data_IF_659280702785
#
_entry.id   IF_659280702785
#
_cell.length_a   1.000
_cell.length_b   1.000
_cell.length_c   1.000
_cell.angle_alpha   90.00
_cell.angle_beta   90.00
_cell.angle_gamma   90.00
#
_symmetry.space_group_name_H-M   'P 1'
#
loop_
_entity.id
_entity.type
_entity.pdbx_description
1 polymer ?
#
# COMPACT_ATOMS: atom_id res chain seq x y z
N UNK A 1 -22.44 -6.45 -9.09
CA UNK A 1 -22.12 -5.43 -8.72
C UNK A 1 -23.03 -4.56 -7.84
N UNK A 2 -24.16 -4.48 -8.61
CA UNK A 2 -25.08 -3.92 -7.81
C UNK A 2 -25.84 -4.29 -6.14
N UNK A 3 -25.92 -5.58 -6.04
CA UNK A 3 -26.34 -5.83 -4.75
C UNK A 3 -25.93 -5.45 -4.00
N UNK A 4 -24.58 -5.21 -3.77
CA UNK A 4 -23.38 -5.06 -3.55
C UNK A 4 -23.18 -4.03 -2.78
N UNK A 5 -23.74 -2.63 -3.77
CA UNK A 5 -23.58 -1.84 -3.27
C UNK A 5 -25.23 -1.20 -2.92
N UNK A 6 -25.96 -1.69 -3.14
CA UNK A 6 -27.33 -1.88 -2.37
C UNK A 6 -27.19 -2.29 -0.50
N UNK A 7 -26.89 -3.46 -0.70
CA UNK A 7 -26.83 -3.86 0.52
C UNK A 7 -25.87 -2.74 1.91
N UNK A 8 -24.49 -2.53 1.00
CA UNK A 8 -24.08 -1.32 2.02
C UNK A 8 -24.40 -0.19 2.09
N UNK A 9 -25.31 0.20 1.12
CA UNK A 9 -25.46 1.29 1.40
C UNK A 9 -27.49 1.46 2.34
N UNK A 10 -27.96 0.15 2.49
CA UNK A 10 -28.74 0.03 3.27
C UNK A 10 -28.12 -0.16 5.21
N UNK A 11 -26.79 -0.63 5.13
CA UNK A 11 -25.82 -0.57 5.73
C UNK A 11 -25.41 0.84 6.56
N UNK A 12 -24.94 1.65 6.10
CA UNK A 12 -24.41 2.92 6.11
C UNK A 12 -26.16 3.79 6.55
N UNK A 13 -26.95 3.42 5.94
CA UNK A 13 -28.35 4.00 6.19
C UNK A 13 -28.81 3.57 7.84
N UNK A 14 -28.08 2.65 7.88
CA UNK A 14 -28.75 1.77 9.70
C UNK A 14 -27.70 2.59 10.71
N UNK A 15 -26.43 2.31 10.32
CA UNK A 15 -25.52 3.22 11.44
C UNK A 15 -25.46 4.29 11.07
N UNK A 16 -26.06 5.18 10.63
CA UNK A 16 -26.27 6.91 10.58
C UNK A 16 -27.82 7.09 11.21
N UNK A 17 -28.25 6.03 10.97
CA UNK A 17 -30.01 6.46 11.97
C UNK A 17 -30.03 6.05 13.42
N UNK A 18 -28.89 4.97 13.52
CA UNK A 18 -28.47 4.45 15.06
C UNK A 18 -27.90 5.71 15.43
N UNK A 19 -26.56 5.74 15.13
CA UNK A 19 -26.17 6.67 15.88
C UNK A 19 -26.62 8.31 15.67
N UNK A 20 -27.45 8.18 15.03
CA UNK A 20 -28.38 10.01 15.74
C UNK A 20 -29.60 9.54 16.56
N UNK A 21 -29.79 8.40 17.07
CA UNK A 21 -30.98 8.26 17.93
C UNK A 21 -30.06 8.16 19.92
N UNK A 22 -29.07 7.84 19.77
CA UNK A 22 -27.86 7.85 20.94
C UNK A 22 -27.39 9.37 21.52
N UNK A 23 -27.69 9.78 22.87
CA UNK A 23 -27.19 11.37 22.73
C UNK A 23 -25.76 11.46 22.89
N UNK A 24 -25.43 12.62 22.33
CA UNK A 24 -24.08 12.98 22.35
C UNK A 24 -23.23 12.62 23.87
N UNK A 25 -22.49 12.17 23.73
CA UNK A 25 -21.29 12.02 24.99
C UNK A 25 -20.92 13.07 25.48
N UNK A 26 -20.86 12.73 27.01
CA UNK A 26 -20.95 14.11 27.97
C UNK A 26 -19.37 13.98 27.92
N UNK A 27 -18.57 13.45 27.90
CA UNK A 27 -17.43 12.87 28.47
C UNK A 27 -16.02 12.90 26.94
N UNK A 28 -14.83 12.66 26.86
CA UNK A 28 -14.24 12.96 25.85
C UNK A 28 -14.11 10.93 25.47
N UNK A 29 -14.51 11.40 24.06
CA UNK A 29 -14.52 9.98 23.70
C UNK A 29 -14.20 10.25 22.13
N UNK A 30 -13.47 9.03 21.80
CA UNK A 30 -13.51 8.73 19.88
C UNK A 30 -15.16 8.64 19.47
N UNK A 31 -15.40 9.27 18.94
CA UNK A 31 -17.27 9.63 18.29
C UNK A 31 -17.56 8.12 17.63
N UNK A 32 -18.78 8.80 17.43
CA UNK A 32 -19.18 7.24 16.73
C UNK A 32 -18.90 7.81 14.94
N UNK A 33 -19.39 6.43 14.65
CA UNK A 33 -19.04 7.01 12.89
C UNK A 33 -18.93 6.13 11.91
N UNK A 34 -19.71 6.04 10.82
CA UNK A 34 -19.36 5.19 9.88
C UNK A 34 -18.42 5.25 9.04
N UNK A 35 -17.52 4.55 9.32
CA UNK A 35 -16.33 4.73 8.31
C UNK A 35 -16.04 4.27 7.05
N UNK A 36 -17.12 4.14 6.44
CA UNK A 36 -17.50 3.86 4.82
C UNK A 36 -16.80 2.13 4.72
N UNK A 37 -16.63 1.32 6.39
CA UNK A 37 -16.52 0.25 6.11
C UNK A 37 -17.25 -0.84 7.16
N UNK A 38 -17.19 0.24 8.33
CA UNK A 38 -17.73 -0.34 9.77
C UNK A 38 -18.63 0.62 10.22
N UNK A 39 -19.69 0.17 11.09
CA UNK A 39 -20.57 1.03 12.35
C UNK A 39 -19.84 1.11 13.52
N UNK A 40 -18.82 2.03 13.53
CA UNK A 40 -18.41 2.30 14.99
C UNK A 40 -19.68 3.40 16.27
N UNK A 41 -19.71 2.87 17.22
CA UNK A 41 -20.23 3.56 18.78
C UNK A 41 -19.23 4.72 19.27
N UNK A 42 -19.83 5.20 20.15
CA UNK A 42 -18.42 5.96 20.97
C UNK A 42 -17.60 5.09 21.58
N UNK A 43 -16.23 5.16 21.42
CA UNK A 43 -15.04 5.02 22.31
C UNK A 43 -14.38 5.20 23.15
N UNK A 44 -14.17 4.96 24.18
CA UNK A 44 -13.72 5.43 25.25
C UNK A 44 -11.97 5.61 25.20
N UNK A 45 -11.74 6.35 25.53
CA UNK A 45 -10.07 6.64 25.16
C UNK A 45 -9.04 5.82 25.94
N UNK A 46 -8.09 5.45 25.20
CA UNK A 46 -6.88 3.79 25.63
C UNK A 46 -8.25 2.58 25.67
N UNK A 47 -8.73 2.48 25.21
CA UNK A 47 -9.80 1.47 24.40
C UNK A 47 -9.30 0.61 23.14
N UNK A 48 -9.87 -0.42 23.07
CA UNK A 48 -10.18 -0.96 21.91
C UNK A 48 -11.70 -1.56 22.04
N UNK A 49 -12.25 -0.44 20.63
CA UNK A 49 -13.71 -0.90 20.70
C UNK A 49 -13.52 -1.99 19.37
N UNK A 50 -14.33 -2.97 19.69
CA UNK A 50 -14.80 -3.98 18.41
C UNK A 50 -16.65 -4.38 17.80
N UNK A 51 -16.54 -4.68 17.15
CA UNK A 51 -17.70 -4.84 15.80
C UNK A 51 -17.81 -6.01 15.39
N UNK A 52 -19.32 -6.54 15.19
CA UNK A 52 -19.71 -7.28 14.41
C UNK A 52 -18.99 -7.10 13.29
N UNK A 53 -18.40 -8.04 12.06
CA UNK A 53 -18.38 -8.51 10.85
C UNK A 53 -19.70 -7.41 10.06
N UNK A 54 -19.24 -6.10 8.89
CA UNK A 54 -20.26 -5.79 8.51
C UNK A 54 -21.59 -6.67 7.58
N UNK A 55 -22.69 -6.62 7.76
CA UNK A 55 -23.75 -7.72 7.37
C UNK A 55 -23.97 -7.72 5.58
N UNK A 56 -23.33 -6.73 5.26
CA UNK A 56 -23.38 -6.06 3.89
C UNK A 56 -22.31 -6.75 3.17
N UNK A 57 -21.16 -7.82 3.90
CA UNK A 57 -20.18 -8.66 2.84
C UNK A 57 -20.71 -9.36 2.09
N UNK A 58 -20.09 -9.67 0.82
CA UNK A 58 -20.70 -11.25 0.29
C UNK A 58 -20.54 -12.29 0.73
N UNK A 59 -19.30 -12.28 1.62
CA UNK A 59 -19.24 -13.43 2.60
C UNK A 59 -19.49 -13.42 3.98
N UNK A 60 -20.80 -12.69 4.68
CA UNK A 60 -20.80 -12.17 6.22
C UNK A 60 -21.24 -13.98 6.43
N UNK A 61 -21.66 -14.88 5.88
CA UNK A 61 -22.12 -15.87 6.66
C UNK A 61 -21.14 -16.69 7.29
N UNK A 62 -19.83 -16.63 6.60
CA UNK A 62 -18.60 -16.95 6.93
C UNK A 62 -17.78 -16.44 8.39
N UNK A 63 -18.43 -15.27 8.32
CA UNK A 63 -17.58 -14.20 9.47
C UNK A 63 -18.56 -13.56 10.54
N UNK A 64 -20.09 -14.07 9.98
CA UNK A 64 -20.97 -13.35 10.96
C UNK A 64 -20.54 -13.36 12.53
N UNK A 65 -19.88 -14.83 13.02
CA UNK A 65 -19.47 -14.58 14.23
C UNK A 65 -18.02 -13.30 14.82
N UNK A 66 -17.26 -13.07 13.62
CA UNK A 66 -16.10 -12.13 13.53
C UNK A 66 -16.29 -10.64 13.61
N UNK A 67 -15.04 -10.20 14.56
CA UNK A 67 -15.18 -8.66 15.00
C UNK A 67 -14.09 -8.02 14.32
N UNK A 68 -14.55 -6.76 14.17
CA UNK A 68 -13.93 -5.50 13.67
C UNK A 68 -13.19 -4.85 14.82
N UNK A 69 -11.61 -4.86 14.57
CA UNK A 69 -10.80 -3.83 15.85
C UNK A 69 -10.73 -2.42 16.01
N UNK A 70 -10.72 -1.12 16.11
CA UNK A 70 -10.27 -0.27 16.37
C UNK A 70 -9.63 0.44 17.24
N UNK A 71 -8.85 1.01 17.70
CA UNK A 71 -8.26 1.22 18.84
C UNK A 71 -8.94 2.98 18.67
N UNK A 72 -9.37 3.20 20.45
CA UNK A 72 -9.18 4.86 20.78
C UNK A 72 -7.89 5.03 21.74
N UNK A 73 -7.66 6.41 21.13
CA UNK A 73 -6.24 6.65 21.71
C UNK A 73 -6.57 7.59 23.17
N UNK A 74 -5.69 8.05 23.78
CA UNK A 74 -6.04 8.67 25.03
C UNK A 74 -6.18 9.97 24.77
N UNK A 75 -6.19 10.42 23.24
CA UNK A 75 -6.81 11.91 23.07
C UNK A 75 -8.03 12.19 22.30
N UNK A 76 -8.73 11.00 22.42
CA UNK A 76 -10.23 10.48 22.11
C UNK A 76 -10.23 10.44 20.88
N UNK A 77 -8.83 10.47 20.20
CA UNK A 77 -8.81 9.99 18.56
C UNK A 77 -8.92 8.69 17.73
N UNK A 78 -9.41 8.28 16.57
CA UNK A 78 -9.15 6.58 16.23
C UNK A 78 -8.11 6.99 15.81
N UNK A 79 -7.25 5.62 15.86
CA UNK A 79 -5.95 5.33 15.77
C UNK A 79 -6.12 4.57 14.17
N UNK A 80 -5.20 5.33 13.15
CA UNK A 80 -5.24 4.99 11.69
C UNK A 80 -5.61 3.65 11.23
N UNK A 81 -5.11 2.89 11.81
CA UNK A 81 -4.74 1.27 11.33
C UNK A 81 -6.08 0.42 12.55
N UNK A 82 -6.96 -0.28 11.89
CA UNK A 82 -8.07 -1.23 12.03
C UNK A 82 -7.73 -2.42 11.88
N UNK A 83 -8.08 -3.45 12.60
CA UNK A 83 -7.81 -4.98 12.57
C UNK A 83 -9.11 -5.84 11.72
N UNK A 84 -9.66 -5.95 10.49
CA UNK A 84 -10.37 -6.63 10.37
C UNK A 84 -10.29 -8.25 9.55
N UNK A 85 -9.18 -8.79 9.87
CA UNK A 85 -8.72 -9.57 9.57
C UNK A 85 -9.45 -10.47 9.88
N UNK A 86 -10.71 -10.80 11.22
CA UNK A 86 -11.75 -11.74 11.26
C UNK A 86 -13.14 -11.85 9.87
N UNK A 87 -12.95 -10.33 9.56
CA UNK A 87 -13.91 -10.08 8.68
C UNK A 87 -13.57 -10.12 6.85
N UNK A 88 -12.25 -10.59 7.03
CA UNK A 88 -11.94 -10.55 5.83
C UNK A 88 -12.04 -11.99 4.73
N UNK A 89 -12.14 -12.24 3.71
CA UNK A 89 -12.22 -12.94 2.60
C UNK A 89 -11.54 -14.09 2.52
N UNK A 90 -11.64 -15.52 2.90
CA UNK A 90 -10.37 -16.30 2.69
C UNK A 90 -10.51 -17.20 1.58
N UNK A 91 -11.70 -16.31 0.35
CA UNK A 91 -11.61 -16.95 -1.16
C UNK A 91 -10.43 -16.60 -1.54
N UNK A 92 -9.22 -17.53 -2.14
CA UNK A 92 -8.50 -17.25 -2.70
C UNK A 92 -8.77 -16.78 -4.69
N UNK A 93 -9.65 -16.61 -4.75
CA UNK A 93 -10.19 -15.96 -6.08
C UNK A 93 -10.04 -14.22 -6.00
N UNK A 94 -10.78 -13.92 -4.85
CA UNK A 94 -10.35 -12.59 -4.48
C UNK A 94 -8.62 -11.92 -4.47
N UNK A 95 -8.30 -13.39 -3.25
CA UNK A 95 -6.04 -12.59 -3.61
C UNK A 95 -5.75 -12.64 -4.99
N UNK A 96 -6.65 -13.79 -5.80
CA UNK A 96 -5.58 -13.74 -7.35
C UNK A 96 -6.62 -12.49 -8.03
N UNK A 97 -7.31 -11.59 -7.36
CA UNK A 97 -7.72 -10.85 -8.10
C UNK A 97 -6.93 -9.54 -8.22
N UNK A 98 -5.65 -9.21 -7.46
CA UNK A 98 -4.50 -8.38 -7.58
C UNK A 98 -3.56 -8.81 -8.41
N UNK A 99 -3.17 -10.10 -8.75
CA UNK A 99 -2.33 -10.87 -9.85
C UNK A 99 -3.39 -10.35 -10.99
N UNK A 100 -4.68 -10.64 -11.10
CA UNK A 100 -5.54 -10.79 -12.67
C UNK A 100 -5.10 -8.94 -12.97
N UNK A 101 -5.50 -7.94 -11.93
CA UNK A 101 -5.39 -6.82 -12.28
C UNK A 101 -3.82 -6.38 -12.70
N UNK A 102 -2.81 -7.19 -12.36
CA UNK A 102 -1.46 -6.75 -12.33
C UNK A 102 -1.14 -7.62 -13.63
N UNK A 103 -1.73 -8.76 -13.94
CA UNK A 103 -1.56 -9.41 -15.35
C UNK A 103 -2.16 -8.23 -16.51
N UNK A 104 -3.62 -7.81 -15.99
CA UNK A 104 -4.03 -6.78 -17.08
C UNK A 104 -3.49 -5.50 -17.55
N UNK A 105 -3.03 -4.82 -16.01
CA UNK A 105 -2.12 -3.76 -16.13
C UNK A 105 -1.14 -3.80 -16.93
N UNK A 106 -0.27 -5.24 -16.92
CA UNK A 106 1.24 -5.32 -17.50
C UNK A 106 0.92 -5.44 -18.36
N UNK A 107 -0.61 -6.26 -19.39
CA UNK A 107 -0.79 -6.40 -20.84
C UNK A 107 -1.08 -4.49 -21.45
N UNK A 108 -1.25 -4.02 -20.71
CA UNK A 108 -1.73 -2.76 -20.72
C UNK A 108 0.00 -1.78 -21.16
N UNK A 109 0.66 -2.34 -20.57
CA UNK A 109 2.33 -1.54 -20.84
C UNK A 109 2.56 -1.26 -22.03
N UNK A 110 2.55 -0.77 -23.10
CA UNK A 110 2.60 -0.21 -24.15
C UNK A 110 3.35 1.35 -23.95
N UNK A 111 3.93 2.01 -22.50
CA UNK A 111 5.37 2.68 -22.55
C UNK A 111 6.13 2.01 -23.13
N UNK A 112 6.66 3.07 -23.86
CA UNK A 112 8.00 2.95 -24.51
C UNK A 112 9.01 2.69 -23.44
N UNK A 113 9.86 1.74 -22.78
CA UNK A 113 10.93 1.53 -22.48
C UNK A 113 12.53 2.13 -22.63
N UNK A 114 12.41 2.77 -23.48
CA UNK A 114 13.49 3.24 -24.49
C UNK A 114 14.27 4.36 -23.56
N UNK A 115 14.07 5.24 -23.42
CA UNK A 115 13.74 6.17 -22.17
C UNK A 115 15.14 5.32 -20.97
N UNK A 116 14.41 4.37 -20.58
CA UNK A 116 14.58 3.41 -19.48
C UNK A 116 16.44 2.38 -19.91
N UNK A 117 15.97 2.21 -21.05
CA UNK A 117 17.07 1.62 -22.03
C UNK A 117 18.23 2.61 -22.02
N UNK A 118 18.48 3.50 -22.59
CA UNK A 118 19.49 4.59 -23.11
C UNK A 118 20.14 4.67 -22.41
N UNK A 119 19.25 5.59 -20.95
CA UNK A 119 19.88 5.56 -19.81
C UNK A 119 20.54 4.54 -18.89
N UNK A 120 20.12 2.99 -19.30
CA UNK A 120 20.73 2.39 -17.89
C UNK A 120 22.23 1.91 -19.57
N UNK A 121 22.23 1.73 -20.37
CA UNK A 121 23.24 1.79 -21.20
C UNK A 121 24.31 3.07 -21.10
N UNK A 122 23.95 4.28 -21.18
CA UNK A 122 24.76 5.33 -20.23
C UNK A 122 25.12 4.92 -19.10
N UNK A 123 24.77 4.39 -17.68
CA UNK A 123 24.93 4.37 -16.74
C UNK A 123 25.61 2.88 -16.49
N UNK A 124 26.32 2.04 -17.39
CA UNK A 124 26.97 0.67 -17.19
C UNK A 124 27.92 1.15 -18.15
N UNK A 125 27.69 1.68 -19.57
CA UNK A 125 28.84 2.00 -20.45
C UNK A 125 29.02 1.16 -21.29
N UNK A 126 27.65 -0.17 -21.62
CA UNK A 126 27.43 -1.14 -22.06
C UNK A 126 26.51 -1.08 -23.24
N UNK A 127 26.30 -1.37 -24.36
CA UNK A 127 25.68 -1.48 -25.65
C UNK A 127 24.05 -2.08 -25.14
N UNK A 128 23.05 -2.06 -25.03
CA UNK A 128 21.91 -3.17 -24.82
C UNK A 128 21.09 -2.97 -25.26
N UNK A 129 21.38 -3.87 -26.87
CA UNK A 129 20.30 -4.86 -27.65
C UNK A 129 18.95 -4.72 -27.00
N UNK A 130 17.81 -4.31 -27.96
CA UNK A 130 16.61 -4.76 -27.43
C UNK A 130 16.06 -5.91 -27.21
N UNK A 131 16.71 -6.83 -27.45
CA UNK A 131 16.50 -8.28 -26.93
C UNK A 131 17.10 -8.63 -26.10
N UNK A 132 17.83 -8.26 -25.44
CA UNK A 132 18.80 -8.28 -24.20
C UNK A 132 17.52 -7.32 -23.46
N UNK A 133 17.51 -5.89 -23.47
CA UNK A 133 16.57 -5.08 -22.61
C UNK A 133 15.20 -5.90 -22.54
N UNK A 134 14.68 -6.54 -23.05
CA UNK A 134 13.16 -7.21 -23.50
C UNK A 134 13.44 -8.52 -22.41
N UNK A 135 14.57 -9.26 -22.38
CA UNK A 135 14.64 -10.26 -21.14
C UNK A 135 15.37 -9.63 -20.17
N UNK A 136 15.14 -8.49 -19.90
CA UNK A 136 16.17 -7.95 -18.65
C UNK A 136 14.42 -7.70 -18.06
N UNK A 137 13.49 -7.10 -18.86
CA UNK A 137 12.11 -6.79 -18.24
C UNK A 137 11.57 -7.74 -18.27
N UNK A 138 11.52 -8.90 -18.53
CA UNK A 138 11.21 -10.15 -18.33
C UNK A 138 11.39 -11.01 -17.03
N UNK A 139 12.65 -10.87 -16.50
CA UNK A 139 13.82 -11.51 -15.38
C UNK A 139 13.61 -10.61 -14.03
N UNK A 140 13.49 -9.29 -14.30
CA UNK A 140 13.92 -8.33 -13.11
C UNK A 140 13.17 -8.87 -11.66
N UNK A 141 12.06 -9.35 -12.07
CA UNK A 141 10.53 -9.77 -11.02
C UNK A 141 11.11 -11.45 -10.22
N UNK A 142 11.83 -12.17 -11.50
CA UNK A 142 12.01 -13.14 -11.16
C UNK A 142 13.50 -14.38 -10.83
N UNK A 143 14.42 -13.29 -10.53
CA UNK A 143 15.69 -13.48 -10.95
C UNK A 143 16.03 -14.07 -9.14
N UNK A 144 15.51 -13.82 -8.32
CA UNK A 144 15.55 -14.26 -6.82
C UNK A 144 14.51 -14.67 -5.99
N UNK A 145 14.28 -15.33 -4.90
CA UNK A 145 13.67 -16.04 -4.45
C UNK A 145 13.15 -15.07 -3.05
N UNK A 146 13.95 -13.67 -2.72
CA UNK A 146 13.69 -12.74 -2.13
C UNK A 146 13.28 -11.68 -2.57
N UNK A 147 11.81 -11.49 -2.27
CA UNK A 147 10.87 -10.17 -2.49
C UNK A 147 11.83 -9.08 -2.50
N UNK A 148 12.42 -9.06 -1.05
CA UNK A 148 13.60 -7.27 -1.10
C UNK A 148 14.42 -7.35 -2.63
N UNK A 149 15.12 -8.27 -3.12
CA UNK A 149 16.29 -8.12 -4.00
C UNK A 149 15.41 -8.05 -4.68
N UNK A 150 14.09 -8.74 -5.70
CA UNK A 150 13.07 -8.86 -6.36
C UNK A 150 13.08 -7.35 -6.33
N UNK A 151 12.42 -6.63 -5.54
CA UNK A 151 12.12 -5.02 -5.66
C UNK A 151 13.38 -4.23 -5.70
N UNK A 152 14.87 -4.57 -5.24
CA UNK A 152 16.07 -3.53 -5.23
C UNK A 152 16.24 -3.56 -7.13
N UNK A 153 16.42 -4.75 -7.64
CA UNK A 153 16.56 -4.62 -9.08
C UNK A 153 15.14 -3.95 -10.28
N UNK A 154 14.11 -4.35 -9.82
CA UNK A 154 13.03 -3.61 -10.50
C UNK A 154 13.28 -2.62 -10.19
N UNK A 155 13.87 -1.48 -8.92
CA UNK A 155 13.77 -0.14 -8.51
C UNK A 155 14.93 0.27 -9.93
N UNK A 156 16.05 -0.60 -9.51
CA UNK A 156 17.12 0.33 -10.65
C UNK A 156 16.61 -0.03 -12.09
N UNK A 157 16.12 -1.14 -12.56
CA UNK A 157 16.10 -0.95 -13.69
C UNK A 157 14.85 0.20 -14.28
N UNK A 158 14.19 0.26 -13.54
CA UNK A 158 13.11 1.08 -13.51
C UNK A 158 13.24 2.72 -13.02
N UNK A 159 14.22 2.97 -12.95
CA UNK A 159 14.83 4.51 -12.04
C UNK A 159 13.52 4.44 -10.91
N UNK A 160 13.37 3.56 -10.40
CA UNK A 160 12.14 4.01 -9.85
C UNK A 160 12.65 4.45 -8.14
N UNK A 161 14.45 3.93 -7.98
CA UNK A 161 14.63 4.25 -6.87
C UNK A 161 14.55 5.65 -6.17
N UNK A 162 14.39 6.07 -5.13
CA UNK A 162 14.27 7.33 -4.19
C UNK A 162 16.17 7.50 -3.52
N UNK A 163 16.98 7.72 -4.29
CA UNK A 163 18.28 8.35 -3.61
C UNK A 163 18.24 9.49 -3.05
N UNK A 164 19.04 9.78 -1.98
CA UNK A 164 19.36 11.23 -1.07
C UNK A 164 19.41 12.11 -2.56
N UNK A 165 20.39 12.20 -3.42
CA UNK A 165 20.41 12.90 -4.55
C UNK A 165 18.64 13.39 -5.17
N UNK A 166 18.07 12.50 -5.39
CA UNK A 166 16.73 12.72 -5.85
C UNK A 166 15.85 13.53 -4.65
N UNK A 167 15.85 13.02 -3.12
CA UNK A 167 15.27 13.39 -1.91
C UNK A 167 15.47 15.20 -2.03
N UNK A 168 17.11 15.10 -2.34
CA UNK A 168 17.64 16.80 -1.69
C UNK A 168 16.58 17.28 -3.10
N UNK A 169 16.43 16.89 -4.14
CA UNK A 169 15.56 17.94 -4.62
C UNK A 169 14.22 17.82 -4.48
N UNK A 170 13.02 16.87 -3.65
CA UNK A 170 12.05 16.84 -3.08
C UNK A 170 12.14 17.94 -2.16
N UNK A 171 13.07 17.72 -1.21
CA UNK A 171 13.01 17.86 0.44
C UNK A 171 14.29 18.95 0.72
N UNK A 172 14.25 20.21 0.64
CA UNK A 172 15.69 20.84 1.09
C UNK A 172 16.80 20.86 2.15
N UNK A 173 15.75 20.26 3.37
CA UNK A 173 16.50 19.67 3.89
C UNK A 173 17.08 18.32 4.25
N UNK A 174 16.99 17.52 2.96
CA UNK A 174 18.41 16.31 2.99
C UNK A 174 19.10 16.63 2.17
N UNK A 175 19.97 16.63 2.94
CA UNK A 175 21.56 16.20 1.93
C UNK A 175 21.69 15.45 0.80
N UNK A 176 22.26 15.91 -0.43
CA UNK A 176 22.51 14.60 -1.08
C UNK A 176 23.52 13.82 -0.94
N UNK A 177 24.75 14.02 -0.34
CA UNK A 177 25.95 13.02 -0.08
C UNK A 177 25.69 11.93 0.71
N UNK A 178 26.68 10.86 0.48
CA UNK A 178 26.45 9.39 0.65
C UNK A 178 26.98 9.33 2.09
N UNK A 179 25.53 8.86 3.06
CA UNK A 179 26.13 8.59 4.57
C UNK A 179 27.58 7.69 4.49
N UNK A 180 27.92 7.10 3.90
CA UNK A 180 29.17 6.25 4.37
C UNK A 180 30.32 6.72 3.72
N UNK A 181 30.49 7.38 2.44
CA UNK A 181 31.66 7.86 2.24
C UNK A 181 31.87 9.45 2.36
N UNK A 182 30.85 10.21 2.51
CA UNK A 182 30.46 11.77 3.20
C UNK A 182 30.65 12.92 1.60
N UNK A 183 31.80 11.91 0.94
CA UNK A 183 32.43 12.57 -0.23
C UNK A 183 31.49 12.65 -1.53
N UNK A 184 31.03 11.70 -2.24
CA UNK A 184 30.45 11.42 -3.14
C UNK A 184 28.28 11.57 -2.74
N UNK A 185 28.41 11.95 -3.86
CA UNK A 185 26.83 12.38 -4.05
C UNK A 185 26.30 11.06 -4.19
N UNK A 186 24.91 10.44 -2.86
CA UNK A 186 24.78 8.94 -2.81
C UNK A 186 23.35 8.77 -4.39
N UNK A 187 24.09 8.67 -4.86
CA UNK A 187 23.21 8.31 -6.72
C UNK A 187 23.12 6.70 -6.38
N UNK A 188 22.02 6.50 -7.18
CA UNK A 188 21.98 4.92 -7.27
C UNK A 188 22.94 4.37 -7.24
N UNK A 189 24.19 4.29 -8.67
CA UNK A 189 24.91 3.51 -9.16
C UNK A 189 26.15 3.85 -8.05
N UNK A 190 26.18 4.75 -6.92
CA UNK A 190 27.16 5.28 -6.03
C UNK A 190 26.59 4.12 -4.99
N UNK A 191 25.66 3.62 -4.57
CA UNK A 191 25.40 3.15 -3.13
C UNK A 191 25.00 1.90 -3.70
N UNK A 192 24.94 1.36 -4.85
CA UNK A 192 24.70 -0.12 -5.75
C UNK A 192 26.23 -0.77 -6.45
N UNK A 193 26.90 0.16 -6.36
CA UNK A 193 28.01 -0.18 -7.21
C UNK A 193 28.87 -0.62 -6.20
N UNK A 194 30.49 -1.27 -6.68
CA UNK A 194 31.62 -1.78 -6.29
C UNK A 194 31.56 0.32 -5.64
N UNK A 195 32.34 0.45 -4.60
CA UNK A 195 33.09 1.85 -4.56
C UNK A 195 34.11 2.01 -5.28
N UNK A 196 34.67 3.11 -6.17
CA UNK A 196 36.27 2.53 -6.79
C UNK A 196 37.15 3.14 -5.34
N UNK A 197 37.95 1.80 -5.46
CA UNK A 197 39.44 2.31 -4.38
C UNK A 197 40.09 3.89 -4.72
#
# INVERSE_FOLDING_TARGET
>A
MDKLKESWKLYMDECERNNSRDPPSTGLVCNRLFDNYACWPDGLPNTTVSVMCPWYLPWHNKVHHGMVYQECDASGQWATMKNTSECDSNDPSLKRLISALYNKMSDLRCLSTDKLRAALETDTGLPLPADKWNAILKLVNSTSLCARHCLIQFKVVHRANISKVKLSKMYPDVSPYCDKCQINEASLIHITGPVPA
#
